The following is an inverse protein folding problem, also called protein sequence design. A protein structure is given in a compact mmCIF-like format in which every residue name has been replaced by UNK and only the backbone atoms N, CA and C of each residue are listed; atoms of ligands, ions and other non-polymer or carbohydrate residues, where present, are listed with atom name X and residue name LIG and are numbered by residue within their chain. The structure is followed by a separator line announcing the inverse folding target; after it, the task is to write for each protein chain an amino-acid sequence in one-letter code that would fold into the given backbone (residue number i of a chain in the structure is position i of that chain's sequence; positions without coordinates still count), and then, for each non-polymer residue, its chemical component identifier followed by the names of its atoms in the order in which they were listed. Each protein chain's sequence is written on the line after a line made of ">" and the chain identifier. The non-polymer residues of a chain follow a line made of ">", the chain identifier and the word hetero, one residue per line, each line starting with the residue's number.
data_IF_317521371727
#
_entry.id   IF_317521371727
#
_cell.length_a   1.000
_cell.length_b   1.000
_cell.length_c   1.000
_cell.angle_alpha   90.00
_cell.angle_beta   90.00
_cell.angle_gamma   90.00
#
_symmetry.space_group_name_H-M   'P 1'
#
loop_
_entity.id
_entity.type
_entity.pdbx_description
1 polymer ?
#
# COMPACT_ATOMS: atom_id res chain seq x y z
N UNK A 1 -9.58 22.03 -4.78
CA UNK A 1 -10.69 21.38 -4.98
C UNK A 1 -10.28 20.50 -3.62
N UNK A 2 -11.67 20.73 -2.29
CA UNK A 2 -11.86 20.13 -1.36
C UNK A 2 -11.88 18.42 -1.33
N UNK A 3 -11.06 17.75 -0.46
CA UNK A 3 -11.39 16.73 -0.41
C UNK A 3 -12.94 16.52 0.25
N UNK A 4 -13.29 15.48 -0.72
CA UNK A 4 -14.70 15.29 -0.24
C UNK A 4 -14.83 14.87 1.25
N UNK A 5 -16.16 15.34 1.74
CA UNK A 5 -16.53 14.94 3.18
C UNK A 5 -16.51 13.73 3.39
N UNK A 6 -16.78 12.63 2.28
CA UNK A 6 -16.57 11.17 2.33
C UNK A 6 -15.26 10.87 2.66
N UNK A 7 -14.29 11.32 2.49
CA UNK A 7 -12.74 11.04 1.96
C UNK A 7 -12.00 11.34 3.27
N UNK A 8 -12.62 12.25 4.49
CA UNK A 8 -12.71 12.60 5.27
C UNK A 8 -13.05 11.87 6.56
N UNK A 9 -14.33 11.62 6.12
CA UNK A 9 -15.00 10.53 7.30
C UNK A 9 -14.40 9.22 7.24
N UNK A 10 -13.86 8.22 6.11
CA UNK A 10 -13.31 7.61 6.04
C UNK A 10 -11.67 7.73 6.86
N UNK A 11 -11.16 8.47 6.85
CA UNK A 11 -9.63 8.68 7.54
C UNK A 11 -10.24 9.04 8.80
N UNK A 12 -10.99 9.48 9.50
CA UNK A 12 -11.58 9.51 10.87
C UNK A 12 -11.89 8.04 11.43
N UNK A 13 -12.79 7.43 10.62
CA UNK A 13 -12.98 5.88 10.53
C UNK A 13 -11.73 4.99 10.70
N UNK A 14 -10.65 5.30 10.08
CA UNK A 14 -9.67 4.25 10.12
C UNK A 14 -8.65 4.79 11.82
N UNK A 15 -8.56 6.00 11.86
CA UNK A 15 -7.69 5.84 13.24
C UNK A 15 -8.80 5.86 14.52
N UNK A 16 -10.12 6.23 14.12
CA UNK A 16 -10.84 5.63 15.21
C UNK A 16 -10.41 4.05 15.50
N UNK A 17 -9.80 3.34 14.42
CA UNK A 17 -10.23 2.18 14.53
C UNK A 17 -8.70 1.45 15.17
N UNK A 18 -7.83 2.02 14.86
CA UNK A 18 -6.17 2.27 15.56
C UNK A 18 -5.99 2.40 16.74
N UNK A 19 -7.32 3.38 17.27
CA UNK A 19 -7.81 3.69 19.08
C UNK A 19 -7.73 2.74 19.48
N UNK A 20 -9.37 2.11 19.13
CA UNK A 20 -10.36 1.43 19.46
C UNK A 20 -9.52 -0.26 19.56
N UNK A 21 -8.29 -0.33 18.73
CA UNK A 21 -7.57 -1.63 18.67
C UNK A 21 -6.53 -1.33 19.97
N UNK A 22 -5.88 -0.17 20.35
CA UNK A 22 -5.08 0.16 21.28
C UNK A 22 -5.68 0.41 22.71
N UNK A 23 -7.05 0.46 22.87
CA UNK A 23 -7.81 0.70 23.94
C UNK A 23 -7.86 -0.78 24.50
N UNK A 24 -8.71 -1.43 23.30
CA UNK A 24 -8.72 -3.52 23.77
C UNK A 24 -7.60 -3.87 24.28
N UNK A 25 -6.39 -3.52 23.69
CA UNK A 25 -5.11 -3.91 23.97
C UNK A 25 -5.03 -5.99 24.00
N UNK A 26 -5.91 -6.30 23.09
CA UNK A 26 -5.88 -7.62 23.25
C UNK A 26 -4.50 -8.53 24.08
N UNK A 27 -3.44 -8.07 23.64
CA UNK A 27 -1.82 -8.51 23.53
C UNK A 27 -2.05 -8.64 25.22
N UNK A 28 -2.52 -8.11 26.43
CA UNK A 28 -2.67 -8.21 27.82
C UNK A 28 -3.15 -9.85 28.00
N UNK A 29 -4.17 -10.09 27.52
CA UNK A 29 -4.83 -11.06 27.76
C UNK A 29 -4.10 -12.43 28.14
N UNK A 30 -2.55 -12.14 27.77
CA UNK A 30 -1.98 -13.71 27.94
C UNK A 30 -1.09 -13.83 28.75
N UNK A 31 -2.52 -14.40 30.06
CA UNK A 31 -1.77 -14.43 31.36
C UNK A 31 -1.33 -15.66 31.49
N UNK A 32 -0.72 -17.02 30.60
CA UNK A 32 -0.80 -17.88 30.91
C UNK A 32 0.77 -18.45 29.71
N UNK A 33 1.51 -17.36 29.28
CA UNK A 33 2.57 -17.22 28.51
C UNK A 33 3.60 -16.86 29.31
N UNK A 34 4.84 -17.39 29.21
CA UNK A 34 5.75 -17.31 29.89
C UNK A 34 6.44 -15.66 30.28
N UNK A 35 6.91 -15.08 31.11
CA UNK A 35 6.93 -13.19 31.25
C UNK A 35 7.78 -12.83 29.99
N UNK A 36 8.81 -13.42 29.38
CA UNK A 36 9.72 -12.95 27.82
C UNK A 36 8.64 -12.74 27.03
N UNK A 37 7.52 -13.87 26.75
CA UNK A 37 6.47 -13.72 25.78
C UNK A 37 5.92 -13.09 25.74
N UNK A 38 5.28 -12.43 27.16
CA UNK A 38 4.38 -11.74 27.56
C UNK A 38 4.76 -10.28 27.32
N UNK A 39 6.13 -10.14 27.33
CA UNK A 39 6.95 -8.79 27.33
C UNK A 39 6.83 -8.42 25.77
N UNK A 40 7.05 -9.33 24.94
CA UNK A 40 7.02 -9.10 23.38
C UNK A 40 6.02 -8.81 22.78
N UNK A 41 5.14 -9.81 23.38
CA UNK A 41 3.49 -9.66 22.65
C UNK A 41 3.27 -7.91 22.79
N UNK A 42 3.31 -7.99 24.10
CA UNK A 42 2.59 -6.22 24.71
C UNK A 42 3.39 -5.18 24.36
N UNK A 43 5.03 -5.19 23.77
CA UNK A 43 5.68 -4.28 23.27
C UNK A 43 5.25 -4.11 21.66
N UNK A 44 5.12 -5.53 21.05
CA UNK A 44 5.31 -5.26 20.04
C UNK A 44 3.66 -5.17 19.45
N UNK A 45 2.81 -5.74 20.24
CA UNK A 45 1.14 -5.27 19.95
C UNK A 45 1.35 -3.53 20.22
N UNK A 46 1.49 -2.88 20.93
CA UNK A 46 1.52 -1.51 20.88
C UNK A 46 2.82 -0.44 19.58
N UNK A 47 3.87 -1.42 19.83
CA UNK A 47 4.63 -0.57 19.04
C UNK A 47 3.95 -0.87 17.29
N UNK A 48 3.68 -1.47 16.76
CA UNK A 48 2.73 -1.88 15.79
C UNK A 48 1.74 -0.98 16.01
N UNK A 49 0.69 -0.82 16.53
CA UNK A 49 -0.68 -0.33 16.76
C UNK A 49 -0.18 1.38 17.08
N UNK A 50 0.52 1.78 17.55
CA UNK A 50 0.98 3.19 17.70
C UNK A 50 1.59 3.52 16.40
N UNK A 51 2.23 2.86 15.87
CA UNK A 51 2.81 3.16 14.31
C UNK A 51 1.56 3.01 13.38
N UNK A 52 0.83 1.95 13.21
CA UNK A 52 -0.72 2.41 12.70
C UNK A 52 -1.54 4.11 13.40
N UNK A 53 -2.06 3.78 13.95
CA UNK A 53 -2.44 5.45 14.53
C UNK A 53 -1.58 6.73 13.58
N UNK A 54 -0.13 6.67 14.29
CA UNK A 54 0.35 7.67 14.01
C UNK A 54 0.79 7.83 12.34
N UNK A 55 0.97 6.91 11.61
CA UNK A 55 0.82 7.09 10.16
C UNK A 55 -0.57 7.73 9.24
N UNK A 56 -1.26 6.83 10.22
CA UNK A 56 -3.04 7.06 9.66
C UNK A 56 -2.74 8.73 10.00
N UNK A 57 -2.46 9.48 11.26
CA UNK A 57 -2.47 10.70 11.46
C UNK A 57 -2.16 11.65 10.43
N UNK A 58 -0.35 10.85 10.11
CA UNK A 58 0.53 11.51 9.03
C UNK A 58 0.10 11.13 7.41
N UNK A 59 -0.70 12.45 6.85
CA UNK A 59 -0.74 12.27 5.78
C UNK A 59 -0.30 11.84 4.32
N UNK A 60 0.39 10.81 4.43
CA UNK A 60 1.64 11.06 3.25
C UNK A 60 1.73 9.45 2.68
N UNK A 61 2.25 9.15 1.34
CA UNK A 61 2.54 7.92 0.91
C UNK A 61 2.81 6.85 1.50
N UNK A 62 4.24 7.49 2.45
CA UNK A 62 5.00 6.68 3.68
C UNK A 62 3.94 6.33 4.59
N UNK A 63 3.21 6.98 4.88
CA UNK A 63 2.23 6.83 6.58
C UNK A 63 1.22 5.47 5.52
N UNK A 64 0.66 5.75 4.39
CA UNK A 64 -0.34 4.60 3.57
C UNK A 64 0.43 3.10 3.90
N UNK A 65 2.19 3.52 3.46
CA UNK A 65 2.90 2.22 2.83
C UNK A 65 2.87 1.56 4.86
N UNK A 66 3.62 2.58 5.62
CA UNK A 66 3.27 1.89 7.34
C UNK A 66 2.52 1.48 7.71
N UNK A 67 0.85 1.84 7.41
CA UNK A 67 -0.27 1.58 7.98
C UNK A 67 -0.78 -0.02 6.93
N UNK A 68 -0.44 0.27 5.77
CA UNK A 68 -0.32 -1.27 5.14
C UNK A 68 0.60 -2.91 5.90
N UNK A 69 1.90 -1.82 6.04
CA UNK A 69 2.94 -3.30 6.41
C UNK A 69 2.40 -3.71 7.87
N UNK A 70 2.04 -2.63 9.19
CA UNK A 70 1.96 -3.21 10.04
C UNK A 70 0.14 -3.84 10.18
N UNK A 71 -0.53 -3.56 9.51
CA UNK A 71 -2.02 -4.07 9.60
C UNK A 71 -2.05 -5.40 9.46
N UNK A 72 -0.94 -6.42 8.58
CA UNK A 72 -0.83 -7.84 8.33
C UNK A 72 -0.47 -8.72 9.51
N UNK A 73 0.65 -8.11 10.29
CA UNK A 73 1.28 -8.83 11.25
C UNK A 73 0.24 -8.33 13.18
N UNK A 74 -0.71 -7.09 12.91
CA UNK A 74 -2.00 -6.70 13.75
C UNK A 74 -2.95 -7.75 13.66
N UNK A 75 -2.90 -8.03 12.28
CA UNK A 75 -4.35 -8.97 12.16
C UNK A 75 -3.64 -10.47 12.94
N UNK A 76 -2.40 -11.12 12.53
CA UNK A 76 -2.40 -12.17 13.12
C UNK A 76 -1.82 -12.20 14.36
N UNK A 77 -1.51 -10.84 14.59
CA UNK A 77 -1.30 -11.25 16.34
C UNK A 77 -3.07 -10.81 17.16
N UNK A 78 -3.70 -10.34 16.42
CA UNK A 78 -5.24 -10.16 17.20
C UNK A 78 -6.01 -11.10 16.96
N UNK A 79 -5.70 -12.07 16.13
CA UNK A 79 -6.29 -13.19 15.44
C UNK A 79 -6.21 -13.99 16.58
N UNK A 80 -4.55 -14.55 16.84
CA UNK A 80 -4.21 -15.51 17.58
C UNK A 80 -4.32 -14.94 18.71
N UNK A 81 -4.61 -14.28 19.25
CA UNK A 81 -4.84 -13.68 20.91
C UNK A 81 -6.27 -13.82 20.67
N UNK A 82 -7.37 -13.65 19.94
CA UNK A 82 -8.71 -14.00 19.92
C UNK A 82 -8.74 -15.66 20.00
N UNK A 83 -8.14 -15.88 19.05
CA UNK A 83 -8.04 -17.64 19.05
C UNK A 83 -7.91 -18.48 20.85
N UNK A 84 -6.98 -17.94 20.86
CA UNK A 84 -6.42 -18.04 22.68
C UNK A 84 -7.52 -18.26 23.59
N UNK A 85 -7.91 -16.81 23.65
CA UNK A 85 -8.86 -16.46 24.38
C UNK A 85 -10.20 -17.24 24.58
N UNK A 86 -10.53 -17.63 23.27
CA UNK A 86 -11.84 -18.58 23.18
C UNK A 86 -11.59 -19.88 23.56
N UNK A 87 -10.26 -20.83 23.46
CA UNK A 87 -9.56 -21.48 23.73
C UNK A 87 -9.44 -22.41 25.36
N UNK A 88 -9.14 -20.87 25.99
CA UNK A 88 -8.80 -20.65 27.36
C UNK A 88 -10.50 -20.54 27.60
N UNK A 89 -12.00 -20.10 27.22
CA UNK A 89 -13.03 -19.81 27.65
C UNK A 89 -12.59 -18.34 28.30
N UNK A 90 -12.08 -17.25 28.20
CA UNK A 90 -11.47 -15.92 28.68
C UNK A 90 -12.03 -14.92 27.97
N UNK A 91 -12.60 -15.42 26.45
CA UNK A 91 -12.80 -14.39 25.43
C UNK A 91 -13.97 -13.39 25.75
N UNK A 92 -13.55 -12.11 25.86
CA UNK A 92 -13.95 -11.01 26.18
C UNK A 92 -14.67 -9.77 24.70
N UNK A 93 -15.35 -9.13 25.61
CA UNK A 93 -15.80 -7.99 24.54
C UNK A 93 -14.71 -7.46 24.02
N UNK A 94 -14.16 -7.12 24.81
CA UNK A 94 -12.43 -6.49 24.53
C UNK A 94 -11.55 -6.79 23.20
N UNK A 95 -11.61 -8.10 22.97
CA UNK A 95 -11.03 -9.40 22.31
C UNK A 95 -11.91 -9.26 20.88
N UNK A 96 -13.33 -9.02 20.81
CA UNK A 96 -14.29 -9.28 19.89
C UNK A 96 -14.21 -7.57 19.67
N UNK A 97 -13.87 -6.28 20.03
CA UNK A 97 -13.76 -5.33 19.74
C UNK A 97 -12.41 -5.38 18.63
N UNK A 98 -11.61 -5.80 19.24
CA UNK A 98 -10.09 -5.31 18.52
C UNK A 98 -10.04 -6.31 17.76
N UNK A 99 -10.65 -7.35 17.28
CA UNK A 99 -11.03 -8.05 15.99
C UNK A 99 -11.54 -6.78 15.27
N UNK A 100 -13.19 -6.39 15.12
CA UNK A 100 -13.66 -5.88 14.74
C UNK A 100 -13.02 -4.23 14.04
N UNK A 101 -12.32 -3.95 15.07
CA UNK A 101 -11.10 -2.84 14.77
C UNK A 101 -10.31 -3.04 13.87
N UNK A 102 -9.37 -4.11 14.07
CA UNK A 102 -8.30 -4.70 12.97
C UNK A 102 -8.91 -5.15 11.62
N UNK A 103 -10.02 -5.42 11.47
CA UNK A 103 -10.80 -5.80 10.47
C UNK A 103 -11.13 -4.63 9.75
N UNK A 104 -12.07 -3.74 9.98
CA UNK A 104 -12.47 -2.07 9.86
C UNK A 104 -11.00 -1.52 9.29
N UNK A 105 -9.67 -1.66 10.26
CA UNK A 105 -8.65 -1.11 9.78
C UNK A 105 -8.02 -1.85 8.56
N UNK A 106 -8.04 -2.65 8.29
CA UNK A 106 -7.29 -3.65 7.08
C UNK A 106 -8.29 -3.45 5.51
N UNK A 107 -9.83 -3.57 5.80
CA UNK A 107 -10.42 -2.76 4.92
C UNK A 107 -10.25 -1.87 4.53
N UNK A 108 -10.40 -0.85 5.43
CA UNK A 108 -9.94 0.88 5.26
C UNK A 108 -8.92 0.71 4.11
N UNK A 109 -7.42 0.45 4.83
CA UNK A 109 -6.05 0.41 4.12
C UNK A 109 -5.92 0.02 2.46
N UNK A 110 -6.57 -1.08 1.91
CA UNK A 110 -7.08 -1.00 0.90
C UNK A 110 -8.12 -0.47 -0.08
N UNK A 111 -8.39 0.88 0.63
CA UNK A 111 -10.02 1.25 -0.41
C UNK A 111 -9.27 2.34 -0.83
N UNK A 112 -9.46 2.68 -2.42
CA UNK A 112 -9.14 3.85 -3.34
C UNK A 112 -8.70 5.30 -2.50
N UNK A 113 -10.43 5.08 -1.55
CA UNK A 113 -9.94 6.45 -1.16
C UNK A 113 -9.45 7.10 0.14
N UNK A 114 -8.99 5.87 0.87
CA UNK A 114 -8.05 6.18 1.95
C UNK A 114 -6.62 6.56 0.68
N UNK A 115 -6.51 5.61 0.44
CA UNK A 115 -5.02 5.54 -0.86
C UNK A 115 -5.06 6.98 -1.43
N UNK A 116 -6.25 7.24 -2.05
CA UNK A 116 -6.04 8.76 -2.80
C UNK A 116 -6.12 9.72 -1.82
N UNK A 117 -6.27 9.80 -0.48
CA UNK A 117 -6.37 10.98 0.55
C UNK A 117 -5.13 11.12 1.01
N UNK A 118 -4.31 10.21 1.58
CA UNK A 118 -3.09 10.08 1.55
C UNK A 118 -2.20 10.02 0.42
N UNK A 119 -1.86 9.89 -1.02
CA UNK A 119 -1.07 10.51 -1.67
C UNK A 119 -1.19 11.96 -2.19
N UNK A 120 -2.82 12.21 -1.97
CA UNK A 120 -3.17 14.05 -2.41
C UNK A 120 -2.96 15.07 -1.01
N UNK A 121 -2.59 14.19 -0.37
CA UNK A 121 -2.11 15.22 1.24
C UNK A 121 -0.93 15.48 0.61
N UNK A 122 -0.15 15.09 0.26
CA UNK A 122 1.16 15.70 -0.36
C UNK A 122 1.26 15.91 -1.95
N UNK A 123 0.38 16.46 -2.09
CA UNK A 123 0.08 17.29 -3.58
C UNK A 123 0.46 18.74 -3.29
N UNK A 124 1.06 19.57 -4.53
CA UNK A 124 1.68 20.73 -4.16
C UNK A 124 1.29 21.44 -5.20
N UNK A 125 0.37 22.51 -4.97
CA UNK A 125 -0.57 23.50 -5.44
C UNK A 125 -1.51 23.13 -6.26
N UNK A 126 -2.13 23.28 -7.14
CA UNK A 126 -3.11 22.46 -8.17
C UNK A 126 -3.25 21.49 -9.00
N UNK A 127 -2.03 20.99 -8.55
CA UNK A 127 -2.16 19.13 -8.71
C UNK A 127 -2.91 18.23 -7.97
N UNK A 128 -3.36 16.77 -8.97
CA UNK A 128 -4.25 16.27 -8.30
C UNK A 128 -3.90 14.74 -8.97
N UNK A 129 -3.44 14.33 -7.73
CA UNK A 129 -2.66 12.91 -7.63
C UNK A 129 -3.67 11.52 -7.79
N UNK A 130 -3.44 10.50 -8.83
CA UNK A 130 -4.65 9.69 -8.56
C UNK A 130 -3.67 8.65 -8.89
N UNK A 131 -3.63 7.44 -7.60
CA UNK A 131 -3.40 6.36 -7.23
C UNK A 131 -3.22 5.37 -8.32
N UNK A 132 -2.37 4.89 -9.26
CA UNK A 132 -2.48 3.59 -10.21
C UNK A 132 -3.30 2.42 -9.43
N UNK A 133 -3.28 1.19 -10.38
CA UNK A 133 -4.22 0.09 -10.28
C UNK A 133 -2.60 -0.37 -10.21
N UNK A 134 -2.38 -1.66 -9.49
CA UNK A 134 -1.06 -2.58 -9.19
C UNK A 134 -1.18 -3.74 -9.99
N UNK A 135 -0.45 -3.94 -10.96
CA UNK A 135 -0.13 -4.73 -11.79
C UNK A 135 -0.14 -5.93 -11.45
N UNK A 136 -0.99 -6.66 -12.38
CA UNK A 136 -1.80 -8.14 -11.64
C UNK A 136 -0.11 -9.11 -10.93
N UNK A 137 1.12 -9.22 -12.05
CA UNK A 137 2.11 -9.85 -11.76
C UNK A 137 3.09 -9.37 -10.58
N UNK A 138 2.38 -8.68 -9.75
CA UNK A 138 3.34 -7.77 -8.46
C UNK A 138 2.03 -8.09 -7.80
N UNK A 139 1.28 -8.65 -7.41
CA UNK A 139 0.02 -8.71 -6.87
C UNK A 139 0.42 -10.14 -5.59
N UNK A 140 1.09 -11.07 -6.03
CA UNK A 140 1.62 -12.08 -5.37
C UNK A 140 2.47 -12.31 -4.75
N UNK A 141 3.73 -12.15 -5.68
CA UNK A 141 4.75 -11.44 -5.17
C UNK A 141 5.15 -10.93 -3.83
N UNK A 142 4.04 -9.57 -3.93
CA UNK A 142 4.03 -8.83 -2.82
C UNK A 142 3.52 -9.31 -1.79
N UNK A 143 2.15 -10.05 -1.87
CA UNK A 143 1.63 -10.98 -0.73
C UNK A 143 2.38 -11.62 -0.13
N UNK A 144 3.25 -12.40 -1.05
CA UNK A 144 3.98 -13.69 -0.42
C UNK A 144 5.12 -13.19 0.54
N UNK A 145 5.85 -12.19 0.06
CA UNK A 145 6.83 -11.51 0.59
C UNK A 145 6.37 -10.34 2.02
N UNK A 146 5.22 -9.71 1.53
CA UNK A 146 4.42 -9.51 3.22
C UNK A 146 4.05 -10.56 4.27
N UNK A 147 3.61 -11.52 3.88
CA UNK A 147 3.12 -12.89 4.77
C UNK A 147 4.62 -13.13 5.23
N UNK A 148 5.88 -13.89 4.39
CA UNK A 148 6.72 -14.26 4.99
C UNK A 148 7.76 -13.17 5.98
N UNK A 149 8.04 -11.93 5.56
CA UNK A 149 8.15 -10.75 6.63
C UNK A 149 7.26 -10.67 7.86
N UNK A 150 6.02 -10.58 7.62
CA UNK A 150 5.27 -10.69 8.82
C UNK A 150 5.37 -11.79 9.94
N UNK A 151 5.91 -13.47 9.03
CA UNK A 151 6.27 -14.42 10.01
C UNK A 151 7.32 -14.04 10.06
N UNK A 152 8.16 -13.49 9.84
CA UNK A 152 9.53 -13.77 10.67
C UNK A 152 9.81 -12.54 11.35
N UNK A 153 9.00 -11.36 11.39
CA UNK A 153 9.22 -10.11 12.44
C UNK A 153 8.20 -10.37 13.80
N UNK A 154 7.07 -11.83 13.60
CA UNK A 154 6.59 -12.17 14.64
C UNK A 154 7.82 -13.44 15.63
N UNK A 155 7.47 -14.04 14.59
CA UNK A 155 8.43 -15.20 15.54
C UNK A 155 9.54 -15.75 15.65
N UNK A 156 10.52 -14.54 15.25
CA UNK A 156 11.57 -14.42 15.56
C UNK A 156 11.66 -13.97 17.14
N UNK A 157 11.67 -12.95 17.70
CA UNK A 157 11.59 -12.15 19.14
C UNK A 157 10.51 -13.21 20.02
N UNK A 158 8.94 -13.91 19.23
CA UNK A 158 8.87 -15.14 20.03
C UNK A 158 9.38 -16.27 20.46
N UNK A 159 10.59 -16.53 19.44
CA UNK A 159 11.48 -17.59 19.26
C UNK A 159 12.46 -17.65 20.47
N UNK A 160 13.15 -16.01 20.80
CA UNK A 160 14.19 -16.38 21.48
C UNK A 160 13.24 -16.14 22.60
N UNK A 161 12.02 -15.70 22.95
CA UNK A 161 11.53 -15.14 24.32
C UNK A 161 10.72 -16.78 24.71
N UNK A 162 10.99 -17.73 23.75
CA UNK A 162 10.28 -19.18 24.52
C UNK A 162 12.04 -19.90 24.60
N UNK A 163 12.78 -19.27 24.83
CA UNK A 163 14.27 -19.62 24.41
C UNK A 163 14.65 -20.71 23.65
N UNK A 164 13.98 -20.67 22.07
CA UNK A 164 14.10 -21.63 20.93
C UNK A 164 15.60 -20.82 20.22
N UNK A 165 16.77 -20.66 21.25
CA UNK A 165 17.76 -19.59 20.84
C UNK A 165 18.13 -19.77 19.31
N UNK A 166 18.52 -21.08 18.80
CA UNK A 166 19.00 -21.18 17.92
C UNK A 166 18.08 -20.50 16.37
N UNK A 167 16.85 -21.56 16.62
CA UNK A 167 15.94 -20.55 15.52
C UNK A 167 15.82 -19.03 15.77
N UNK A 168 15.55 -18.81 17.10
CA UNK A 168 15.04 -17.38 17.45
C UNK A 168 16.32 -16.62 16.66
N UNK A 169 17.31 -16.76 16.81
CA UNK A 169 18.29 -15.90 16.27
C UNK A 169 18.85 -15.67 14.80
N UNK A 170 18.55 -17.03 14.00
CA UNK A 170 18.15 -17.11 12.71
C UNK A 170 17.19 -16.29 12.15
N UNK A 171 15.68 -16.57 12.48
CA UNK A 171 14.30 -15.44 12.04
C UNK A 171 14.64 -14.05 12.12
N UNK A 172 14.96 -13.84 13.66
CA UNK A 172 15.37 -12.27 13.91
C UNK A 172 16.40 -12.00 12.57
N UNK A 173 17.67 -12.09 12.34
CA UNK A 173 18.49 -12.08 11.58
C UNK A 173 17.80 -11.83 9.82
N UNK A 174 16.95 -13.01 9.92
CA UNK A 174 16.37 -12.51 8.51
C UNK A 174 14.77 -11.57 8.60
N UNK A 175 14.79 -11.27 10.11
CA UNK A 175 13.49 -10.20 9.98
C UNK A 175 14.20 -8.66 9.86
N UNK A 176 15.62 -8.83 10.63
CA UNK A 176 16.02 -7.33 10.57
C UNK A 176 16.52 -7.20 8.89
N UNK A 177 17.69 -8.51 8.09
CA UNK A 177 17.94 -8.13 7.09
C UNK A 177 16.76 -7.63 6.00
N UNK A 178 15.36 -7.98 6.12
CA UNK A 178 14.28 -8.02 5.26
C UNK A 178 13.69 -6.70 5.86
N UNK A 179 13.39 -6.29 6.87
CA UNK A 179 13.44 -4.97 7.39
C UNK A 179 14.56 -3.50 6.56
N UNK A 180 15.22 -3.99 6.10
CA UNK A 180 15.85 -2.55 5.25
C UNK A 180 15.64 -2.93 3.83
N UNK A 181 15.22 -3.95 3.20
CA UNK A 181 14.61 -3.52 2.23
C UNK A 181 13.05 -4.39 1.80
N UNK A 182 12.34 -4.69 2.78
CA UNK A 182 10.76 -5.01 2.15
C UNK A 182 10.29 -3.95 2.31
N UNK A 183 9.64 -2.85 3.41
CA UNK A 183 9.08 -1.95 3.59
C UNK A 183 9.56 -1.00 2.02
N UNK A 184 10.85 -0.67 1.81
CA UNK A 184 11.59 0.38 0.25
C UNK A 184 10.53 -0.46 -0.64
N UNK A 185 10.57 -2.04 -0.89
CA UNK A 185 9.77 -2.36 -2.11
C UNK A 185 8.52 -2.14 -1.89
N UNK A 186 7.68 -2.59 -1.02
CA UNK A 186 6.46 -2.55 -0.89
C UNK A 186 5.67 -0.61 -1.18
N UNK A 187 6.84 0.16 -0.59
CA UNK A 187 6.56 1.58 -0.83
C UNK A 187 6.56 1.60 -2.29
N UNK A 188 7.51 1.25 -2.94
CA UNK A 188 7.49 0.84 -4.62
C UNK A 188 6.09 1.09 -5.34
N UNK A 189 5.57 0.07 -4.56
CA UNK A 189 4.06 -0.15 -4.83
C UNK A 189 2.93 1.09 -4.64
N UNK A 190 3.14 1.79 -3.67
CA UNK A 190 2.65 2.49 -3.05
C UNK A 190 2.71 3.94 -3.28
N UNK A 191 4.12 4.31 -4.36
CA UNK A 191 4.34 5.28 -5.26
C UNK A 191 3.98 5.08 -6.77
N UNK A 192 3.37 4.94 -7.08
CA UNK A 192 2.64 5.02 -8.63
C UNK A 192 1.24 5.76 -8.64
N UNK A 193 1.24 6.75 -9.29
CA UNK A 193 0.38 7.92 -9.60
C UNK A 193 0.69 8.02 -10.87
N UNK A 194 -1.08 8.46 -11.26
CA UNK A 194 -0.76 9.68 -12.46
C UNK A 194 -0.97 11.39 -11.72
N UNK A 195 -0.58 11.73 -12.33
CA UNK A 195 -0.40 13.54 -11.83
C UNK A 195 -1.23 14.50 -12.67
N UNK A 196 -2.16 15.09 -12.31
CA UNK A 196 -2.71 16.24 -13.25
C UNK A 196 -2.34 17.16 -12.83
N UNK A 197 -1.92 18.35 -13.48
CA UNK A 197 -1.40 19.91 -13.45
C UNK A 197 -1.56 20.36 -14.44
N UNK A 198 -1.49 21.80 -14.35
CA UNK A 198 -2.47 22.54 -15.28
C UNK A 198 -1.29 22.60 -16.54
N UNK A 199 -0.02 22.33 -16.51
CA UNK A 199 0.89 22.50 -17.36
C UNK A 199 0.56 21.14 -18.22
N UNK A 200 0.30 20.06 -17.97
CA UNK A 200 -0.08 18.78 -18.11
C UNK A 200 -0.41 17.33 -17.38
N UNK A 201 0.25 15.99 -17.87
CA UNK A 201 -0.38 15.04 -17.18
C UNK A 201 1.07 14.10 -17.06
N UNK A 202 1.40 14.22 -15.79
CA UNK A 202 2.69 13.17 -15.34
C UNK A 202 2.20 12.06 -15.07
N UNK A 203 3.28 11.08 -15.65
CA UNK A 203 3.07 9.51 -15.37
C UNK A 203 4.10 9.20 -14.16
N UNK A 204 3.91 9.06 -12.74
CA UNK A 204 4.77 8.18 -12.02
C UNK A 204 4.66 7.42 -11.42
N UNK A 205 5.24 6.22 -11.96
CA UNK A 205 5.73 4.94 -11.61
C UNK A 205 6.85 4.19 -12.15
N UNK A 206 7.47 3.84 -10.96
CA UNK A 206 8.97 3.48 -11.20
C UNK A 206 8.98 1.95 -11.05
N UNK A 207 7.67 1.18 -11.39
CA UNK A 207 8.04 -0.37 -11.67
C UNK A 207 8.24 -0.36 -13.28
N UNK A 208 7.35 0.70 -13.73
CA UNK A 208 7.34 0.57 -15.41
C UNK A 208 8.05 1.76 -16.13
N UNK A 209 8.59 2.63 -15.67
CA UNK A 209 9.22 3.92 -15.80
C UNK A 209 10.80 4.06 -15.18
N UNK A 210 11.88 3.98 -16.10
CA UNK A 210 12.86 4.75 -15.13
C UNK A 210 12.61 6.03 -14.85
N UNK A 211 12.45 7.05 -15.42
CA UNK A 211 11.93 8.12 -15.25
C UNK A 211 10.31 8.52 -15.05
N UNK A 212 10.39 9.67 -14.53
CA UNK A 212 8.82 10.30 -14.57
C UNK A 212 8.48 10.72 -15.84
N UNK A 213 7.54 10.79 -16.55
CA UNK A 213 7.31 10.68 -17.92
C UNK A 213 6.23 11.90 -18.07
N UNK A 214 6.22 12.94 -18.76
CA UNK A 214 5.38 14.21 -18.68
C UNK A 214 5.18 14.67 -20.03
N UNK A 215 3.38 14.81 -19.75
CA UNK A 215 3.31 15.01 -21.05
C UNK A 215 2.94 16.51 -20.82
N UNK A 216 2.79 17.60 -22.14
CA UNK A 216 2.22 19.11 -22.03
C UNK A 216 0.70 18.65 -22.50
N UNK A 217 0.00 19.64 -22.24
CA UNK A 217 -1.60 19.72 -22.54
C UNK A 217 -1.22 20.23 -23.68
N UNK A 218 -0.64 20.79 -24.56
CA UNK A 218 -0.40 21.39 -25.94
C UNK A 218 -0.10 20.13 -26.74
N UNK A 219 0.85 19.07 -26.57
CA UNK A 219 1.06 17.24 -27.51
C UNK A 219 -0.31 16.32 -26.52
N UNK A 220 -1.31 16.81 -25.93
CA UNK A 220 -2.29 16.09 -25.64
C UNK A 220 -3.16 16.02 -26.78
N UNK A 221 -3.57 15.15 -27.65
CA UNK A 221 -4.53 15.12 -29.01
C UNK A 221 -5.90 14.63 -28.72
N UNK A 222 -5.69 13.51 -27.65
CA UNK A 222 -7.13 13.05 -27.04
C UNK A 222 -6.75 11.95 -25.67
N UNK A 223 -8.17 12.04 -25.21
CA UNK A 223 -8.18 11.26 -23.85
C UNK A 223 -9.08 10.41 -24.33
N UNK A 224 -9.02 8.96 -24.19
CA UNK A 224 -10.14 8.27 -23.80
C UNK A 224 -10.31 7.05 -23.09
N UNK A 225 -11.27 6.45 -22.96
CA UNK A 225 -11.09 4.51 -22.33
C UNK A 225 -11.09 3.88 -23.31
N UNK A 226 -10.22 2.61 -22.92
CA UNK A 226 -10.51 1.60 -23.26
C UNK A 226 -10.33 0.13 -22.65
N UNK A 227 -11.73 -1.12 -23.00
CA UNK A 227 -11.08 -2.00 -22.59
C UNK A 227 -10.12 -2.99 -23.29
N UNK A 228 -9.01 -3.12 -22.58
CA UNK A 228 -8.07 -4.60 -23.00
C UNK A 228 -6.71 -3.65 -23.60
N UNK A 229 -5.75 -4.68 -24.13
CA UNK A 229 -5.02 -4.00 -24.77
C UNK A 229 -5.41 -3.11 -25.57
N UNK A 230 -4.17 -2.55 -26.64
CA UNK A 230 -4.56 -1.91 -28.20
C UNK A 230 -3.34 -1.93 -28.45
N UNK A 231 -3.28 -0.66 -29.93
CA UNK A 231 -1.91 -0.15 -30.13
C UNK A 231 -1.00 0.80 -29.73
N UNK A 232 -1.45 1.01 -28.43
CA UNK A 232 -0.89 2.01 -27.77
C UNK A 232 0.15 1.49 -26.87
N UNK A 233 1.17 1.94 -26.17
CA UNK A 233 2.58 1.82 -25.39
C UNK A 233 1.64 1.23 -24.33
N UNK A 234 1.78 -0.07 -23.71
CA UNK A 234 1.24 -0.02 -22.31
C UNK A 234 2.27 0.07 -21.28
N UNK A 235 1.73 0.96 -20.55
CA UNK A 235 2.54 1.81 -19.00
C UNK A 235 1.78 1.18 -17.89
N UNK A 236 0.96 0.80 -17.81
CA UNK A 236 0.03 0.09 -16.75
C UNK A 236 0.74 -1.62 -16.00
N UNK A 237 1.96 -2.08 -16.79
CA UNK A 237 2.40 -3.61 -16.42
C UNK A 237 1.35 -4.29 -16.29
N UNK A 238 0.34 -4.68 -16.82
CA UNK A 238 -0.32 -5.65 -16.94
C UNK A 238 -1.29 -5.55 -16.41
N UNK A 239 -1.98 -4.60 -16.32
CA UNK A 239 -3.41 -3.87 -15.29
C UNK A 239 -4.56 -4.58 -16.55
N UNK A 240 -5.27 -5.48 -15.81
CA UNK A 240 -6.90 -5.85 -16.54
C UNK A 240 -7.29 -5.00 -17.06
N UNK A 241 -8.65 -4.89 -17.76
CA UNK A 241 -9.66 -4.31 -17.67
C UNK A 241 -9.39 -2.82 -17.85
N UNK A 242 -10.46 -1.89 -17.86
CA UNK A 242 -10.62 -0.31 -18.04
C UNK A 242 -9.25 -0.07 -17.80
N UNK A 243 -8.74 1.01 -18.83
CA UNK A 243 -7.50 1.89 -18.69
C UNK A 243 -7.85 3.24 -19.30
N UNK A 244 -6.80 4.26 -19.14
CA UNK A 244 -7.63 5.44 -19.61
C UNK A 244 -5.92 5.58 -20.99
N UNK A 245 -6.16 5.94 -22.12
CA UNK A 245 -5.53 6.33 -23.04
C UNK A 245 -5.33 7.59 -23.74
N UNK A 246 -4.26 7.81 -23.71
CA UNK A 246 -3.43 9.35 -24.22
C UNK A 246 -2.78 9.20 -25.57
N UNK A 247 -3.49 9.74 -26.35
CA UNK A 247 -2.99 10.34 -27.70
C UNK A 247 -2.29 11.53 -27.71
N UNK A 248 -0.90 11.37 -28.25
CA UNK A 248 -0.33 12.57 -28.34
C UNK A 248 -0.06 13.10 -29.82
N UNK A 249 -0.19 14.23 -30.05
CA UNK A 249 0.42 15.48 -31.33
C UNK A 249 1.25 14.33 -31.65
N UNK A 250 2.59 14.81 -30.95
CA UNK A 250 4.13 14.45 -31.23
C UNK A 250 4.26 13.41 -30.53
N UNK A 251 4.80 12.33 -31.23
CA UNK A 251 5.69 11.95 -30.50
C UNK A 251 7.04 12.12 -29.36
N UNK A 252 6.60 11.33 -27.85
CA UNK A 252 7.38 11.45 -26.99
C UNK A 252 8.39 9.91 -26.40
N UNK A 253 9.21 10.82 -26.00
CA UNK A 253 10.16 9.83 -25.40
C UNK A 253 10.29 9.10 -24.01
N UNK A 254 9.33 7.68 -23.73
CA UNK A 254 9.38 7.54 -22.62
C UNK A 254 10.18 6.49 -22.36
N UNK A 255 11.15 6.59 -21.00
CA UNK A 255 12.42 5.83 -20.76
C UNK A 255 12.05 4.49 -19.78
N UNK A 256 11.86 3.53 -20.20
CA UNK A 256 11.22 2.53 -19.66
C UNK A 256 12.65 1.37 -18.54
N UNK A 257 11.76 1.01 -17.22
CA UNK A 257 12.25 0.39 -16.31
C UNK A 257 13.12 -1.07 -16.52
N UNK A 258 14.14 -1.16 -15.68
CA UNK A 258 15.25 -2.09 -16.54
C UNK A 258 13.98 -3.95 -16.47
N UNK A 259 13.53 -3.76 -15.76
CA UNK A 259 12.25 -5.26 -15.64
C UNK A 259 11.44 -4.65 -17.01
N UNK A 260 10.59 -3.76 -17.23
CA UNK A 260 9.67 -3.92 -18.17
C UNK A 260 10.96 -4.00 -19.81
N UNK A 261 11.77 -3.53 -19.60
CA UNK A 261 12.45 -3.58 -20.99
C UNK A 261 12.94 -4.89 -20.97
N UNK A 262 13.33 -6.36 -20.01
CA UNK A 262 13.46 -7.07 -20.31
C UNK A 262 12.47 -8.24 -20.59
N UNK A 263 11.37 -7.67 -19.96
CA UNK A 263 9.52 -8.15 -20.17
C UNK A 263 9.25 -7.95 -21.55
N UNK A 264 9.27 -6.75 -22.25
CA UNK A 264 9.26 -6.44 -23.63
C UNK A 264 10.07 -6.68 -24.38
N UNK A 265 10.90 -7.09 -24.09
CA UNK A 265 12.33 -7.54 -25.20
C UNK A 265 12.64 -6.10 -26.15
N UNK A 266 12.64 -5.24 -25.64
CA UNK A 266 12.71 -3.81 -25.94
C UNK A 266 14.04 -3.13 -26.19
N UNK A 267 14.68 -1.99 -26.36
CA UNK A 267 15.23 -0.78 -26.20
C UNK A 267 15.13 -0.32 -24.92
N UNK A 268 16.23 0.43 -24.47
CA UNK A 268 16.34 1.73 -22.47
C UNK A 268 14.88 2.86 -23.30
N UNK A 269 14.46 3.12 -24.48
CA UNK A 269 13.35 4.30 -24.42
C UNK A 269 12.74 3.91 -25.66
N UNK A 270 11.04 4.10 -25.87
CA UNK A 270 10.00 4.53 -27.00
C UNK A 270 10.15 5.57 -27.34
N UNK A 271 9.63 5.82 -28.52
CA UNK A 271 9.15 6.91 -29.20
C UNK A 271 7.59 6.32 -29.29
N UNK A 272 6.77 7.15 -28.31
CA UNK A 272 5.48 7.28 -27.95
C UNK A 272 4.09 7.99 -28.49
N UNK A 273 3.19 7.55 -29.58
CA UNK A 273 2.51 8.14 -30.19
C UNK A 273 0.88 8.03 -29.09
N UNK A 274 1.03 7.36 -28.96
CA UNK A 274 -0.31 6.57 -27.66
C UNK A 274 0.47 5.97 -26.69
N UNK A 275 -0.38 5.89 -25.34
CA UNK A 275 0.27 5.12 -24.19
C UNK A 275 -0.83 5.38 -23.32
N UNK A 276 -0.89 3.96 -22.77
CA UNK A 276 -2.24 3.32 -21.46
C UNK A 276 -1.62 3.52 -20.06
N UNK A 277 -2.72 3.77 -19.54
CA UNK A 277 -2.30 3.90 -17.88
C UNK A 277 -3.25 3.40 -17.02
N UNK A 278 -3.35 2.94 -16.15
CA UNK A 278 -4.51 2.74 -15.46
C UNK A 278 -4.62 3.39 -14.14
N UNK A 279 -5.41 4.42 -13.82
CA UNK A 279 -5.81 5.42 -12.84
C UNK A 279 -6.71 4.46 -11.76
N UNK A 280 -7.33 4.19 -10.80
CA UNK A 280 -7.88 4.02 -9.55
C UNK A 280 -8.78 4.46 -9.49
N UNK A 281 -9.21 5.95 -9.73
CA UNK A 281 -10.13 6.58 -10.17
C UNK A 281 -10.08 6.75 -11.54
N UNK A 282 -10.64 6.18 -12.80
CA UNK A 282 -10.50 6.30 -14.09
C UNK A 282 -11.21 7.46 -14.32
N UNK A 283 -12.39 7.65 -13.92
CA UNK A 283 -13.52 8.93 -14.46
C UNK A 283 -13.09 9.91 -14.27
N UNK A 284 -12.79 9.85 -12.78
CA UNK A 284 -12.51 11.43 -12.17
C UNK A 284 -10.95 11.93 -12.66
N UNK A 285 -10.20 11.16 -13.05
CA UNK A 285 -9.11 11.38 -14.04
C UNK A 285 -9.46 11.87 -15.34
N UNK A 286 -10.24 11.28 -15.58
CA UNK A 286 -10.46 11.52 -17.63
C UNK A 286 -11.24 13.03 -17.30
N UNK A 287 -12.46 13.05 -16.52
CA UNK A 287 -13.16 14.14 -16.53
C UNK A 287 -12.34 15.58 -15.89
N UNK A 288 -10.77 15.25 -15.32
CA UNK A 288 -10.44 16.26 -14.95
C UNK A 288 -9.01 16.88 -16.04
N UNK A 289 -8.97 15.81 -16.84
CA UNK A 289 -8.29 15.64 -18.34
C UNK A 289 -8.91 16.34 -19.46
N UNK A 290 -10.26 16.70 -19.24
CA UNK A 290 -10.57 16.55 -20.96
C UNK A 290 -11.40 18.48 -20.12
N UNK A 291 -11.00 19.09 -18.67
CA UNK A 291 -11.44 20.35 -18.56
C UNK A 291 -9.85 21.28 -19.19
#
# INVERSE_FOLDING_TARGET
>A
MRVGTSSNSLMWILRASWVALLLASPWHVAAHHSTPVNVVLIVGGWAMGASGLLSSIALTPIGLTVVRLVTVPMVALVTSQVSYGITENNATVAMTLALVAIACAAALACTTRVSTAMVQAGAYGDETRYPLRTPFPYVLPAALVQLGYTAAIISGPLLLAARSYAAGVAVTLIAVAASFKVPRRLHQLSRRWLVVVPAGLVVHDHLVLAETFMVRHANLTDVRTADGPGEEADLTGGVFGRRLVVSLTAADKVVLAPITRQVLGTTDALHVSSFSTAPRQLDAAMARLKK
#
